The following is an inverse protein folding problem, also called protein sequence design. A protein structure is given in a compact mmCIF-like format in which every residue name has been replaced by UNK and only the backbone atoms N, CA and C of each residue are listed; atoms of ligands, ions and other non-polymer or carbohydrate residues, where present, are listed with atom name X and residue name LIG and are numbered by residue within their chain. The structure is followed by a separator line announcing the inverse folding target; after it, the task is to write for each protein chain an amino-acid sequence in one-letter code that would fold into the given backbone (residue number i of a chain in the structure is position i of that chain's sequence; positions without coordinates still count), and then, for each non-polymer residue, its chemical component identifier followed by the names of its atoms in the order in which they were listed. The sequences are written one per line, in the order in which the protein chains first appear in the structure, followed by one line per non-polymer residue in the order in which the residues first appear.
data_IF_925694064317
#
_entry.id   IF_925694064317
#
_cell.length_a   1.000
_cell.length_b   1.000
_cell.length_c   1.000
_cell.angle_alpha   90.00
_cell.angle_beta   90.00
_cell.angle_gamma   90.00
#
_symmetry.space_group_name_H-M   'P 1'
#
loop_
_entity.id
_entity.type
_entity.pdbx_description
1 polymer ?
#
# COMPACT_ATOMS: atom_id res chain seq x y z
N UNK A 1 -13.92 -9.30 12.50
CA UNK A 1 -13.11 -8.21 12.24
C UNK A 1 -13.78 -6.62 12.18
N UNK A 2 -13.81 -5.69 12.69
CA UNK A 2 -15.32 -4.93 12.77
C UNK A 2 -15.71 -3.82 11.44
N UNK A 3 -15.04 -4.15 10.38
CA UNK A 3 -15.19 -3.62 9.56
C UNK A 3 -15.30 -4.18 7.68
N UNK A 4 -15.09 -5.94 8.26
CA UNK A 4 -15.51 -6.62 7.63
C UNK A 4 -14.10 -7.02 6.74
N UNK A 5 -12.96 -6.50 6.82
CA UNK A 5 -12.47 -6.88 5.48
C UNK A 5 -11.70 -7.86 6.04
N UNK A 6 -11.10 -9.19 4.99
CA UNK A 6 -10.38 -9.91 4.82
C UNK A 6 -8.82 -9.59 4.57
N UNK A 7 -8.26 -11.00 5.31
CA UNK A 7 -6.35 -10.62 5.03
C UNK A 7 -6.08 -11.38 3.60
N UNK A 8 -4.97 -10.91 3.39
CA UNK A 8 -4.31 -11.47 2.03
C UNK A 8 -2.76 -10.78 2.57
N UNK A 9 -2.03 -12.18 2.07
CA UNK A 9 -0.77 -12.19 1.55
C UNK A 9 0.20 -12.14 0.76
N UNK A 10 1.06 -11.71 -0.10
CA UNK A 10 1.33 -11.67 -0.76
C UNK A 10 3.21 -11.83 -1.01
N UNK A 11 3.68 -12.44 -1.80
CA UNK A 11 5.29 -12.92 -1.63
C UNK A 11 6.23 -11.42 -1.32
N UNK A 12 6.85 -11.79 -0.74
CA UNK A 12 8.00 -10.39 -0.23
C UNK A 12 8.45 -9.67 -1.16
N UNK A 13 8.90 -10.72 -2.64
CA UNK A 13 8.96 -10.22 -4.27
C UNK A 13 8.03 -10.11 -5.13
N UNK A 14 8.29 -9.42 -6.07
CA UNK A 14 7.30 -9.07 -6.83
C UNK A 14 8.71 -9.25 -8.72
N UNK A 15 7.49 -9.89 -9.75
CA UNK A 15 8.27 -9.73 -10.56
C UNK A 15 8.87 -8.05 -10.91
N UNK A 16 9.80 -7.70 -11.68
CA UNK A 16 10.76 -6.36 -11.94
C UNK A 16 9.29 -5.44 -12.53
N UNK A 17 9.38 -6.20 -13.26
CA UNK A 17 8.18 -5.33 -14.76
C UNK A 17 7.16 -5.17 -13.90
N UNK A 18 6.68 -5.59 -13.05
CA UNK A 18 5.05 -4.96 -12.00
C UNK A 18 5.51 -4.17 -11.47
N UNK A 19 6.56 -3.59 -10.55
CA UNK A 19 6.96 -2.62 -10.27
C UNK A 19 7.96 -1.45 -10.76
N UNK A 20 7.93 -2.06 -12.22
CA UNK A 20 8.49 -0.65 -13.20
C UNK A 20 7.38 0.55 -13.57
N UNK A 21 7.74 1.68 -13.58
CA UNK A 21 7.23 2.46 -13.16
C UNK A 21 5.74 3.04 -12.67
N UNK A 22 5.57 2.68 -11.89
CA UNK A 22 4.71 2.83 -10.50
C UNK A 22 5.10 3.80 -9.91
N UNK A 23 6.65 3.98 -9.38
CA UNK A 23 6.89 5.24 -8.31
C UNK A 23 7.45 6.41 -9.21
N UNK A 24 7.51 6.35 -9.90
CA UNK A 24 8.03 7.76 -10.76
C UNK A 24 9.78 7.60 -10.19
N UNK A 25 10.15 8.90 -9.75
CA UNK A 25 11.34 9.25 -9.68
C UNK A 25 11.97 8.13 -8.21
N UNK A 26 11.08 7.57 -7.48
CA UNK A 26 11.33 6.49 -6.58
C UNK A 26 11.53 5.07 -6.85
N UNK A 27 11.42 4.58 -8.15
CA UNK A 27 11.72 3.42 -8.78
C UNK A 27 13.30 3.25 -8.60
N UNK A 28 13.92 4.26 -8.67
CA UNK A 28 15.68 4.01 -8.26
C UNK A 28 15.74 3.32 -6.75
N UNK A 29 14.66 3.42 -5.78
CA UNK A 29 14.94 3.05 -4.80
C UNK A 29 14.90 1.61 -4.45
N UNK A 30 13.80 0.82 -5.34
CA UNK A 30 13.57 -0.70 -5.40
C UNK A 30 14.98 -1.38 -4.81
N UNK A 31 14.66 -2.56 -4.25
CA UNK A 31 16.12 -3.73 -4.33
C UNK A 31 15.66 -4.70 -5.23
N UNK A 32 16.44 -5.18 -6.10
CA UNK A 32 16.83 -5.87 -7.02
C UNK A 32 17.03 -7.01 -6.80
N UNK A 33 16.78 -8.27 -6.86
CA UNK A 33 17.69 -9.55 -6.21
C UNK A 33 18.23 -9.63 -7.36
N UNK A 34 19.56 -10.67 -7.54
CA UNK A 34 20.30 -10.86 -8.22
C UNK A 34 19.86 -11.81 -9.14
N UNK A 35 20.35 -11.33 -10.34
CA UNK A 35 19.86 -12.30 -11.33
C UNK A 35 20.63 -13.94 -11.45
N UNK A 36 20.23 -15.07 -11.83
CA UNK A 36 20.59 -16.30 -10.99
C UNK A 36 20.45 -17.10 -12.25
N UNK A 37 20.01 -16.57 -13.55
CA UNK A 37 19.57 -17.43 -14.66
C UNK A 37 17.78 -17.77 -14.97
N UNK A 38 17.12 -16.58 -13.95
CA UNK A 38 15.80 -16.98 -14.05
C UNK A 38 15.19 -15.74 -14.12
N UNK A 39 13.85 -15.48 -13.52
CA UNK A 39 13.26 -14.63 -13.45
C UNK A 39 13.52 -13.27 -12.43
N UNK A 40 13.43 -11.72 -13.36
CA UNK A 40 14.14 -10.78 -12.80
C UNK A 40 13.52 -10.24 -11.54
N UNK A 41 13.70 -10.24 -10.13
CA UNK A 41 12.76 -10.16 -9.12
C UNK A 41 13.31 -8.93 -7.99
N UNK A 42 12.24 -8.35 -8.03
CA UNK A 42 12.65 -7.03 -7.09
C UNK A 42 11.58 -6.97 -5.02
N UNK A 43 12.40 -6.73 -4.48
CA UNK A 43 11.44 -6.55 -3.44
C UNK A 43 10.15 -5.81 -3.57
N UNK A 44 9.46 -5.82 -2.33
CA UNK A 44 7.90 -4.29 -2.35
C UNK A 44 8.45 -3.44 -1.72
N UNK A 45 7.99 -2.40 -2.57
CA UNK A 45 8.05 -1.37 -2.37
C UNK A 45 6.73 -0.70 -1.42
N UNK A 46 5.60 -1.28 -1.86
CA UNK A 46 4.82 -0.95 -1.00
C UNK A 46 3.76 -2.34 -0.70
N UNK A 47 2.30 -2.02 -0.30
CA UNK A 47 1.51 -3.70 -0.42
C UNK A 47 0.36 -2.93 -1.52
N UNK A 48 0.20 -1.64 -1.84
CA UNK A 48 -0.55 -1.41 -2.94
C UNK A 48 -0.22 -1.83 -4.03
N UNK A 49 0.54 -1.90 -4.62
CA UNK A 49 1.03 -2.73 -6.25
C UNK A 49 0.75 -3.97 -6.21
N UNK A 50 0.95 -4.92 -5.06
CA UNK A 50 0.99 -6.31 -5.33
C UNK A 50 -0.57 -6.49 -4.49
N UNK A 51 -1.39 -5.48 -4.04
CA UNK A 51 -2.43 -5.68 -4.49
C UNK A 51 -3.07 -5.27 -5.31
N UNK A 52 -3.11 -4.58 -6.21
CA UNK A 52 -3.46 -4.55 -7.64
C UNK A 52 -3.16 -4.90 -8.66
N UNK A 53 -2.09 -5.94 -8.63
CA UNK A 53 -1.30 -7.57 -9.22
C UNK A 53 -2.43 -8.50 -8.78
N UNK A 54 -2.81 -8.70 -7.57
CA UNK A 54 -3.44 -9.30 -7.00
C UNK A 54 -4.84 -9.49 -7.35
N UNK A 55 -5.43 -8.46 -7.65
CA UNK A 55 -7.15 -8.36 -7.99
C UNK A 55 -7.30 -8.58 -9.57
N UNK A 56 -5.83 -7.87 -10.47
CA UNK A 56 -5.86 -8.35 -11.88
C UNK A 56 -5.85 -9.44 -11.92
N UNK A 57 -4.66 -10.63 -11.33
CA UNK A 57 -4.79 -12.16 -11.90
C UNK A 57 -5.77 -12.75 -11.40
N UNK A 58 -6.70 -12.99 -10.03
CA UNK A 58 -7.94 -13.32 -9.63
C UNK A 58 -9.16 -12.59 -10.28
N UNK A 59 -9.15 -11.95 -11.01
CA UNK A 59 -10.13 -10.99 -11.68
C UNK A 59 -10.82 -11.11 -10.53
N UNK A 60 -10.68 -10.04 -9.51
CA UNK A 60 -11.65 -10.02 -8.14
C UNK A 60 -11.90 -8.58 -9.08
N UNK A 61 -12.78 -8.07 -8.67
CA UNK A 61 -13.82 -6.79 -8.82
C UNK A 61 -14.32 -5.83 -7.83
N UNK A 62 -14.05 -6.85 -6.63
CA UNK A 62 -14.56 -6.09 -5.30
C UNK A 62 -14.06 -7.00 -4.14
N UNK A 63 -13.43 -6.22 -3.25
CA UNK A 63 -13.03 -7.06 -2.25
C UNK A 63 -12.77 -5.83 -0.72
N UNK A 64 -12.96 -6.18 0.23
CA UNK A 64 -11.85 -5.51 1.25
C UNK A 64 -10.95 -5.79 2.04
N UNK A 65 -10.31 -5.52 1.92
CA UNK A 65 -8.61 -6.62 2.55
C UNK A 65 -8.12 -5.04 3.60
N UNK A 66 -7.19 -6.25 4.49
CA UNK A 66 -6.17 -5.52 5.21
C UNK A 66 -5.34 -6.66 4.79
N UNK A 67 -3.44 -5.64 5.03
CA UNK A 67 -2.56 -6.58 4.74
C UNK A 67 -1.64 -5.81 5.82
N UNK A 68 -0.42 -6.21 6.90
CA UNK A 68 0.44 -6.42 7.43
C UNK A 68 1.48 -6.90 7.29
N UNK A 69 2.43 -6.13 6.67
CA UNK A 69 3.42 -6.78 6.02
C UNK A 69 4.92 -5.73 6.16
N UNK A 70 5.75 -6.33 5.95
CA UNK A 70 7.42 -5.64 5.76
C UNK A 70 7.19 -4.84 4.27
N UNK A 71 7.77 -4.08 4.07
CA UNK A 71 8.35 -3.40 2.74
C UNK A 71 9.26 -3.03 2.78
N UNK A 72 10.28 -2.47 1.40
CA UNK A 72 11.40 -2.21 1.42
C UNK A 72 11.85 -1.03 0.42
N UNK A 73 12.63 -0.36 0.77
CA UNK A 73 13.24 1.04 0.65
C UNK A 73 14.44 1.27 0.95
N UNK A 74 15.49 1.38 -0.64
CA UNK A 74 16.82 1.96 -0.57
C UNK A 74 17.03 3.31 -0.25
N UNK A 75 15.70 4.30 1.00
CA UNK A 75 16.17 5.29 1.37
C UNK A 75 17.23 5.32 2.16
N UNK A 76 18.06 6.61 1.50
CA UNK A 76 19.36 7.14 2.28
C UNK A 76 18.92 7.63 4.01
N UNK A 77 19.71 6.60 4.51
CA UNK A 77 19.41 6.65 6.03
C UNK A 77 19.75 7.85 6.64
N UNK A 78 19.16 8.83 6.93
CA UNK A 78 19.13 9.50 7.63
C UNK A 78 18.69 8.84 9.05
N UNK A 79 20.30 8.90 10.01
CA UNK A 79 19.90 8.05 10.99
C UNK A 79 19.11 8.92 12.31
N UNK A 80 18.99 10.22 12.13
CA UNK A 80 18.40 11.41 12.68
C UNK A 80 16.85 11.25 12.42
N UNK A 81 15.75 11.04 11.15
CA UNK A 81 14.68 11.09 10.69
C UNK A 81 14.08 9.63 10.64
N UNK A 82 14.60 8.57 11.08
CA UNK A 82 13.65 7.55 11.04
C UNK A 82 13.67 6.37 9.76
N UNK A 83 14.03 6.94 8.91
CA UNK A 83 14.05 6.16 7.49
C UNK A 83 14.93 5.16 7.63
N UNK A 84 14.47 4.26 7.81
CA UNK A 84 14.36 2.86 7.77
C UNK A 84 14.37 1.85 6.20
N UNK A 85 15.56 0.86 5.96
CA UNK A 85 15.28 0.27 4.46
C UNK A 85 14.23 -1.02 4.75
N UNK A 86 13.63 -1.35 6.07
CA UNK A 86 12.91 -2.19 6.25
C UNK A 86 11.83 -2.27 7.46
N UNK A 87 10.60 -1.83 7.19
CA UNK A 87 9.38 -1.46 7.84
C UNK A 87 7.92 -2.03 7.97
N UNK A 88 7.32 -2.00 8.66
CA UNK A 88 6.10 -2.34 8.31
C UNK A 88 5.35 -1.07 7.65
N UNK A 89 4.50 -1.71 6.95
CA UNK A 89 3.08 -1.34 6.53
C UNK A 89 1.90 -1.81 6.82
N UNK A 90 1.00 -0.94 7.17
CA UNK A 90 -0.64 -1.69 7.52
C UNK A 90 -1.86 -1.12 6.91
N UNK A 91 -2.10 -1.73 5.81
CA UNK A 91 -2.68 -0.82 5.06
C UNK A 91 -4.24 -1.49 4.69
N UNK A 92 -5.18 -0.95 4.86
CA UNK A 92 -6.72 -1.17 4.27
C UNK A 92 -7.09 -0.76 3.04
N UNK A 93 -7.79 -1.36 2.50
CA UNK A 93 -7.88 -1.08 0.85
C UNK A 93 -9.61 -1.65 1.05
N UNK A 94 -10.75 -0.76 0.51
CA UNK A 94 -11.43 -1.11 -0.28
C UNK A 94 -11.40 -1.02 -2.09
N UNK A 95 -11.66 -2.04 -2.77
CA UNK A 95 -11.96 -1.85 -4.27
C UNK A 95 -13.14 -2.46 -4.46
N UNK A 96 -13.40 -1.71 -5.76
CA UNK A 96 -14.86 -2.06 -6.33
C UNK A 96 -15.85 -0.72 -6.95
N UNK A 97 -16.57 -0.94 -7.16
CA UNK A 97 -18.12 -0.02 -7.33
C UNK A 97 -19.00 0.41 -6.39
N UNK A 98 -18.45 1.72 -5.84
CA UNK A 98 -19.94 2.02 -4.53
C UNK A 98 -20.28 3.20 -5.23
N UNK A 99 -21.26 3.43 -4.40
CA UNK A 99 -21.84 5.48 -4.20
C UNK A 99 -20.72 5.92 -4.10
N UNK A 100 -20.55 7.12 -4.49
CA UNK A 100 -19.47 7.90 -4.03
C UNK A 100 -19.12 8.27 -2.76
N UNK A 101 -18.22 7.66 -2.04
CA UNK A 101 -17.70 9.02 -0.85
C UNK A 101 -18.11 7.95 0.36
N UNK A 102 -18.75 6.76 -0.09
CA UNK A 102 -19.23 6.14 1.05
C UNK A 102 -17.38 4.88 1.29
N UNK A 103 -16.91 4.43 0.58
CA UNK A 103 -15.77 3.80 1.13
C UNK A 103 -14.53 4.88 1.84
N UNK A 104 -14.59 5.77 0.96
CA UNK A 104 -13.75 7.22 1.39
C UNK A 104 -14.00 7.62 2.87
N UNK A 105 -15.29 7.96 2.93
CA UNK A 105 -15.45 7.99 4.83
C UNK A 105 -15.17 7.02 5.57
N UNK A 106 -15.48 5.78 4.68
CA UNK A 106 -15.06 4.11 5.86
C UNK A 106 -13.71 4.26 6.30
N UNK A 107 -13.35 4.32 5.02
CA UNK A 107 -11.22 4.78 5.45
C UNK A 107 -11.13 5.55 6.57
N UNK A 108 -12.16 6.92 6.42
CA UNK A 108 -11.65 8.09 7.72
C UNK A 108 -12.02 7.48 8.88
N UNK A 109 -13.27 6.38 9.17
CA UNK A 109 -14.03 6.27 10.32
C UNK A 109 -12.86 4.89 11.06
N UNK A 110 -12.32 4.33 9.62
CA UNK A 110 -11.36 3.05 10.45
C UNK A 110 -9.87 4.04 11.20
N UNK A 111 -9.13 4.50 10.45
CA UNK A 111 -8.17 5.34 10.82
C UNK A 111 -8.64 6.32 12.48
N UNK A 112 -9.86 6.94 12.46
CA UNK A 112 -10.12 7.84 13.52
C UNK A 112 -10.61 6.56 14.41
N UNK A 113 -11.28 5.24 14.29
CA UNK A 113 -11.24 3.74 15.30
C UNK A 113 -9.85 3.59 15.59
N UNK A 114 -8.69 3.59 14.82
CA UNK A 114 -7.54 2.98 15.47
C UNK A 114 -6.89 3.90 16.20
N UNK A 115 -6.83 5.15 15.94
CA UNK A 115 -6.35 5.92 16.42
C UNK A 115 -6.92 6.16 17.86
N UNK A 116 -7.99 6.46 17.89
CA UNK A 116 -9.03 6.86 19.44
C UNK A 116 -8.47 5.63 19.99
N UNK A 117 -8.25 4.37 20.29
CA UNK A 117 -8.43 2.78 20.52
C UNK A 117 -6.61 3.08 20.70
N UNK A 118 -5.84 3.57 20.00
CA UNK A 118 -4.38 3.33 20.59
C UNK A 118 -4.01 4.28 21.49
N UNK A 119 -5.06 5.12 22.11
CA UNK A 119 -4.91 5.91 23.67
C UNK A 119 -3.53 6.98 23.10
N UNK A 120 -3.09 7.19 22.24
CA UNK A 120 -1.71 8.44 21.79
C UNK A 120 -1.99 10.07 22.04
N UNK A 121 -2.90 10.15 22.53
CA UNK A 121 -3.20 11.46 22.91
C UNK A 121 -4.23 12.10 21.66
N UNK A 122 -4.58 13.16 21.48
CA UNK A 122 -5.37 14.06 20.44
C UNK A 122 -4.58 13.60 19.12
N UNK A 123 -6.08 13.83 18.26
CA UNK A 123 -5.14 13.59 16.53
C UNK A 123 -6.04 14.58 15.54
N UNK A 124 -5.46 15.10 14.74
CA UNK A 124 -5.85 15.88 13.79
C UNK A 124 -5.73 14.88 12.23
N UNK A 125 -6.80 14.31 11.74
CA UNK A 125 -7.39 14.04 10.25
C UNK A 125 -6.70 14.85 9.47
N UNK A 126 -6.09 15.10 8.67
CA UNK A 126 -5.80 16.52 6.95
C UNK A 126 -6.72 15.83 6.38
N UNK A 127 -7.47 15.99 5.20
CA UNK A 127 -8.00 15.60 4.19
C UNK A 127 -8.09 16.83 2.95
N UNK A 128 -7.51 15.98 2.23
CA UNK A 128 -7.00 16.92 0.85
C UNK A 128 -7.83 15.99 -0.21
N UNK A 129 -8.84 16.60 -1.38
CA UNK A 129 -9.28 15.75 -2.81
C UNK A 129 -8.25 16.72 -3.92
N UNK A 130 -7.53 15.51 -4.44
CA UNK A 130 -7.13 15.91 -5.70
C UNK A 130 -8.31 15.94 -6.55
N UNK A 131 -8.54 16.46 -7.20
CA UNK A 131 -9.64 16.68 -8.73
C UNK A 131 -8.81 16.21 -10.01
N UNK A 132 -8.63 15.18 -10.15
CA UNK A 132 -8.07 14.13 -11.24
C UNK A 132 -8.76 13.49 -11.98
N UNK A 133 -8.94 12.41 -13.07
CA UNK A 133 -9.78 11.45 -13.65
C UNK A 133 -9.30 10.45 -12.86
N UNK A 134 -10.08 9.94 -11.68
CA UNK A 134 -10.01 8.30 -10.81
C UNK A 134 -9.32 7.14 -11.68
N UNK A 135 -8.28 7.02 -12.66
CA UNK A 135 -8.11 6.20 -13.26
C UNK A 135 -7.02 5.73 -12.48
N UNK A 136 -6.42 5.43 -10.82
CA UNK A 136 -5.19 4.79 -10.43
C UNK A 136 -5.76 4.65 -8.72
N UNK A 137 -5.38 3.67 -8.08
CA UNK A 137 -5.15 3.16 -7.21
C UNK A 137 -4.06 4.10 -6.61
N UNK A 138 -5.38 4.75 -5.24
CA UNK A 138 -4.26 5.84 -4.38
C UNK A 138 -3.29 5.25 -3.80
N UNK A 139 -1.58 5.59 -4.62
CA UNK A 139 -0.47 4.96 -3.37
C UNK A 139 -0.65 6.66 -2.48
N UNK A 140 -0.51 6.65 -1.28
CA UNK A 140 -0.14 7.42 -0.64
C UNK A 140 1.29 7.83 -0.80
N UNK A 141 1.26 8.78 -1.00
CA UNK A 141 2.84 9.35 -0.77
C UNK A 141 3.53 9.65 0.41
#
# INVERSE_FOLDING_TARGET
MRHGAEVIDTPVFELKETLTGKYGEDSKLIYDLKDQGGELLSLRYDLTVPFARYLAMNKITNIKRYHIAKVYRRDNPAMTRGRYREFYQCDFDIAGQFDPMIPDAECLKIVHEILSDLQLGDFLIKVRLELGPRTGFFVPQ
#
